data_IF_993149195946
#
_entry.id   IF_993149195946
#
_cell.length_a   1.000
_cell.length_b   1.000
_cell.length_c   1.000
_cell.angle_alpha   90.00
_cell.angle_beta   90.00
_cell.angle_gamma   90.00
#
_symmetry.space_group_name_H-M   'P 1'
#
loop_
_entity.id
_entity.type
_entity.pdbx_description
1 polymer ?
#
# COMPACT_ATOMS: atom_id res chain seq x y z
N UNK A 1 -11.39 29.75 43.65
CA UNK A 1 -12.21 28.40 43.56
C UNK A 1 -12.35 28.29 41.74
N UNK A 2 -12.03 29.00 41.38
CA UNK A 2 -12.47 28.29 39.34
C UNK A 2 -10.84 27.65 39.17
N UNK A 3 -9.76 28.04 39.71
CA UNK A 3 -8.88 27.62 39.46
C UNK A 3 -8.26 25.78 40.40
N UNK A 4 -9.19 25.98 40.97
CA UNK A 4 -9.10 24.30 42.09
C UNK A 4 -10.25 23.58 41.30
N UNK A 5 -11.48 23.66 40.57
CA UNK A 5 -12.08 23.34 40.08
C UNK A 5 -11.53 22.36 38.91
N UNK A 6 -10.46 23.42 37.47
CA UNK A 6 -10.06 22.77 37.13
C UNK A 6 -8.68 22.01 36.78
N UNK A 7 -8.08 22.08 38.51
CA UNK A 7 -7.38 21.09 38.93
C UNK A 7 -7.57 19.76 38.97
N UNK A 8 -9.06 19.94 39.48
CA UNK A 8 -9.45 18.41 40.02
C UNK A 8 -10.17 18.00 38.68
N UNK A 9 -10.87 18.65 37.53
CA UNK A 9 -11.73 18.12 36.34
C UNK A 9 -10.15 17.24 35.48
N UNK A 10 -8.70 17.86 35.74
CA UNK A 10 -7.62 17.33 35.10
C UNK A 10 -7.09 16.05 35.58
N UNK A 11 -7.51 15.85 36.81
CA UNK A 11 -6.79 14.60 37.77
C UNK A 11 -8.20 13.06 36.64
N UNK A 12 -9.03 13.41 36.61
CA UNK A 12 -10.06 12.36 35.60
C UNK A 12 -10.18 11.75 34.29
N UNK A 13 -9.38 12.91 33.93
CA UNK A 13 -9.08 12.68 32.20
C UNK A 13 -8.31 11.39 32.01
N UNK A 14 -9.44 10.50 31.24
CA UNK A 14 -8.86 8.93 31.70
C UNK A 14 -7.08 9.02 30.17
N UNK A 15 -6.08 8.42 30.95
CA UNK A 15 -4.97 8.99 30.51
C UNK A 15 -5.17 7.66 28.56
N UNK A 16 -4.79 8.87 27.85
CA UNK A 16 -5.25 8.18 26.60
C UNK A 16 -3.76 7.92 25.86
N UNK A 17 -4.39 6.41 25.80
CA UNK A 17 -3.62 5.61 25.23
C UNK A 17 -3.36 5.02 23.63
N UNK A 18 -2.32 4.34 23.19
CA UNK A 18 -2.13 3.96 21.63
C UNK A 18 -1.77 2.31 21.78
N UNK A 19 -2.85 1.67 20.84
CA UNK A 19 -2.84 0.47 20.59
C UNK A 19 -1.80 0.77 19.60
N UNK A 20 -0.69 -0.18 19.76
CA UNK A 20 0.42 -0.27 18.54
C UNK A 20 0.45 -1.46 17.69
N UNK A 21 -0.73 -1.85 16.40
CA UNK A 21 -0.92 -2.76 16.32
C UNK A 21 0.04 -3.68 15.18
N UNK A 22 0.57 -4.41 14.95
CA UNK A 22 1.64 -5.26 14.58
C UNK A 22 1.55 -7.07 13.93
N UNK A 23 0.98 -6.95 12.91
CA UNK A 23 0.73 -7.97 11.99
C UNK A 23 2.38 -8.50 12.36
N UNK A 24 2.90 -9.55 12.39
CA UNK A 24 4.01 -10.55 11.98
C UNK A 24 4.18 -11.61 11.35
N UNK A 25 4.96 -12.18 9.84
CA UNK A 25 5.08 -13.00 9.43
C UNK A 25 6.40 -13.75 9.37
N UNK A 26 7.15 -14.38 10.32
CA UNK A 26 8.00 -14.74 10.63
C UNK A 26 9.14 -13.91 10.39
N UNK A 27 9.13 -12.51 11.34
CA UNK A 27 9.85 -11.52 11.05
C UNK A 27 10.60 -11.34 11.86
N UNK A 28 11.65 -11.16 11.41
CA UNK A 28 13.23 -10.85 12.44
C UNK A 28 13.35 -9.19 12.79
N UNK A 29 12.43 -8.16 12.04
CA UNK A 29 12.59 -7.16 12.56
C UNK A 29 11.35 -6.99 13.88
N UNK A 30 10.37 -8.01 14.18
CA UNK A 30 9.69 -8.04 15.49
C UNK A 30 9.95 -7.16 16.52
N UNK A 31 10.99 -8.12 16.85
CA UNK A 31 11.64 -7.19 18.37
C UNK A 31 12.00 -5.50 18.21
N UNK A 32 13.27 -6.23 17.42
CA UNK A 32 13.66 -4.67 16.82
C UNK A 32 12.63 -3.43 16.99
N UNK A 33 11.27 -3.36 16.03
CA UNK A 33 10.58 -2.61 16.32
C UNK A 33 10.18 -1.95 17.01
N UNK A 34 9.79 -3.68 18.03
CA UNK A 34 9.25 -3.20 19.90
C UNK A 34 10.08 -2.45 20.31
N UNK A 35 10.72 -2.88 20.32
CA UNK A 35 12.66 -2.24 20.96
C UNK A 35 12.38 -0.58 20.82
N UNK A 36 12.75 -0.67 19.77
CA UNK A 36 12.64 0.74 19.18
C UNK A 36 11.44 1.90 19.48
N UNK A 37 10.22 1.13 19.19
CA UNK A 37 8.83 1.92 19.58
C UNK A 37 9.04 2.43 21.11
N UNK A 38 9.06 1.61 22.10
CA UNK A 38 9.48 1.58 23.84
C UNK A 38 10.37 3.01 24.01
N UNK A 39 11.08 2.66 23.27
CA UNK A 39 12.91 3.67 23.14
C UNK A 39 12.66 5.46 22.99
N UNK A 40 12.02 5.43 22.03
CA UNK A 40 11.96 6.76 21.37
C UNK A 40 10.03 7.32 21.36
N UNK A 41 9.85 6.64 22.25
CA UNK A 41 8.32 7.71 23.57
C UNK A 41 8.59 8.06 24.03
N UNK A 42 7.74 9.48 24.08
CA UNK A 42 7.96 10.33 25.03
C UNK A 42 7.06 9.75 25.95
N UNK A 43 5.96 9.13 26.35
CA UNK A 43 5.57 8.29 27.19
C UNK A 43 5.07 7.22 26.38
N UNK A 44 5.94 6.27 27.07
CA UNK A 44 6.43 4.65 26.86
C UNK A 44 4.71 4.15 27.70
N UNK A 45 4.50 4.48 28.91
CA UNK A 45 3.61 4.09 29.46
C UNK A 45 1.92 4.09 29.41
N UNK A 46 1.84 4.80 28.13
CA UNK A 46 0.59 4.89 27.38
C UNK A 46 0.32 4.03 26.23
N UNK A 47 1.41 3.34 25.71
CA UNK A 47 1.80 1.96 24.58
C UNK A 47 0.82 0.42 25.20
N UNK A 48 -0.01 0.23 24.15
CA UNK A 48 -0.35 -1.04 24.36
C UNK A 48 -0.07 -1.53 22.74
N UNK A 49 0.34 -3.02 23.01
CA UNK A 49 0.44 -3.91 21.56
C UNK A 49 -0.26 -4.44 21.32
N UNK A 50 -0.37 -4.61 20.41
CA UNK A 50 -1.95 -5.56 19.74
C UNK A 50 -0.86 -6.65 18.74
N UNK A 51 -0.28 -7.77 18.69
CA UNK A 51 0.20 -8.51 18.32
C UNK A 51 -0.02 -9.49 17.70
N UNK A 52 -0.33 -10.24 16.54
CA UNK A 52 -0.52 -11.27 15.80
C UNK A 52 0.70 -12.07 15.42
N UNK A 53 1.11 -12.61 15.77
CA UNK A 53 2.54 -13.39 15.40
C UNK A 53 1.98 -14.69 14.86
N UNK A 54 2.45 -14.93 13.46
CA UNK A 54 2.55 -16.21 12.60
C UNK A 54 3.83 -16.76 12.80
N UNK A 55 4.14 -17.48 13.38
CA UNK A 55 5.64 -18.11 14.00
C UNK A 55 5.42 -19.68 13.12
N UNK A 56 7.09 -19.66 12.95
CA UNK A 56 7.41 -20.97 13.00
C UNK A 56 8.01 -21.40 14.09
N UNK A 57 8.07 -22.02 14.87
CA UNK A 57 8.94 -22.52 16.33
C UNK A 57 10.62 -23.23 16.03
N UNK A 58 10.63 -22.98 15.29
CA UNK A 58 12.11 -23.37 14.78
C UNK A 58 12.74 -21.77 14.23
N UNK A 59 11.99 -20.89 14.13
CA UNK A 59 12.85 -19.45 13.84
C UNK A 59 12.51 -18.63 15.15
N UNK A 60 13.76 -18.28 15.50
CA UNK A 60 14.28 -18.03 16.93
C UNK A 60 14.39 -16.08 16.97
N UNK A 61 14.52 -15.77 16.02
CA UNK A 61 14.50 -14.55 16.25
C UNK A 61 12.93 -13.62 16.41
N UNK A 62 12.03 -13.93 16.29
CA UNK A 62 11.13 -13.59 16.56
C UNK A 62 10.47 -13.66 18.33
N UNK A 63 11.35 -14.16 19.34
CA UNK A 63 10.77 -14.73 20.23
C UNK A 63 10.25 -13.49 21.27
N UNK A 64 9.12 -13.40 21.63
CA UNK A 64 8.65 -12.98 22.08
C UNK A 64 8.39 -12.93 23.81
N UNK A 65 8.67 -13.95 23.85
CA UNK A 65 8.65 -14.07 25.58
C UNK A 65 8.95 -13.55 26.76
N UNK A 66 9.96 -12.10 27.01
CA UNK A 66 10.09 -11.31 27.35
C UNK A 66 8.73 -10.49 27.82
N UNK A 67 7.38 -10.53 27.24
CA UNK A 67 6.75 -9.73 26.37
C UNK A 67 5.49 -10.10 27.15
N UNK A 68 5.66 -11.82 27.36
CA UNK A 68 4.38 -12.31 27.98
C UNK A 68 3.33 -11.80 28.85
N UNK A 69 4.27 -11.60 30.11
CA UNK A 69 3.96 -11.10 31.50
C UNK A 69 4.10 -9.65 31.70
N UNK A 70 3.70 -9.07 30.64
CA UNK A 70 3.61 -7.59 30.47
C UNK A 70 2.53 -7.23 29.93
N UNK A 71 1.07 -6.59 30.70
CA UNK A 71 -0.04 -6.42 30.15
C UNK A 71 -0.28 -5.18 29.69
N UNK A 72 0.67 -4.58 28.72
CA UNK A 72 0.50 -3.96 27.91
C UNK A 72 0.74 -4.58 26.29
N UNK A 73 0.83 -5.64 26.66
CA UNK A 73 1.26 -7.27 25.16
C UNK A 73 0.08 -7.51 25.18
N UNK A 74 -0.76 -7.60 24.27
CA UNK A 74 -1.98 -8.80 23.74
C UNK A 74 -1.47 -9.54 22.77
N UNK A 75 -1.27 -10.35 22.61
CA UNK A 75 -0.14 -11.55 21.79
C UNK A 75 -1.27 -12.85 21.37
N UNK A 76 -1.83 -12.68 20.22
CA UNK A 76 -1.96 -14.09 19.33
C UNK A 76 -1.03 -14.51 18.38
N UNK A 77 -0.97 -16.16 19.16
CA UNK A 77 0.03 -16.75 18.37
C UNK A 77 -0.39 -17.76 17.06
N UNK A 78 -0.17 -17.92 15.98
CA UNK A 78 -0.64 -18.69 14.91
C UNK A 78 0.41 -18.99 14.30
N UNK A 79 0.22 -20.83 14.19
CA UNK A 79 1.30 -21.56 13.20
C UNK A 79 1.03 -20.83 11.92
N UNK A 80 2.47 -20.73 11.42
CA UNK A 80 3.06 -19.92 9.99
C UNK A 80 1.80 -20.67 9.02
N UNK A 81 1.57 -22.00 8.93
CA UNK A 81 0.70 -22.65 8.46
C UNK A 81 -0.55 -22.69 7.86
N UNK A 82 -1.16 -21.91 9.19
CA UNK A 82 -2.60 -20.98 9.23
C UNK A 82 -2.09 -20.00 8.95
N UNK A 83 -1.62 -19.25 8.17
CA UNK A 83 -1.78 -18.10 7.77
C UNK A 83 -2.45 -17.59 6.88
N UNK A 84 -3.37 -16.63 6.47
CA UNK A 84 -4.20 -16.12 5.98
C UNK A 84 -3.91 -15.12 4.66
N UNK A 85 -2.79 -14.33 4.98
CA UNK A 85 -2.76 -13.32 4.45
C UNK A 85 -2.54 -12.56 5.61
N UNK A 86 -2.42 -10.95 5.24
CA UNK A 86 -2.16 -9.89 5.72
C UNK A 86 -3.38 -9.10 6.70
N UNK A 87 -4.12 -8.48 5.94
CA UNK A 87 -5.35 -8.65 6.88
C UNK A 87 -6.07 -9.38 7.52
N UNK A 88 -5.94 -10.67 7.42
CA UNK A 88 -6.58 -11.49 8.06
C UNK A 88 -5.18 -11.15 9.73
N UNK A 89 -4.93 -11.18 9.78
CA UNK A 89 -3.71 -10.79 10.88
C UNK A 89 -4.16 -9.62 11.78
N UNK A 90 -4.55 -8.86 10.93
CA UNK A 90 -4.94 -7.77 11.09
C UNK A 90 -6.49 -7.21 11.43
N UNK A 91 -7.57 -8.16 11.25
CA UNK A 91 -8.45 -8.65 11.72
C UNK A 91 -8.41 -8.87 13.35
N UNK A 92 -7.52 -9.92 13.26
CA UNK A 92 -7.52 -10.89 14.92
C UNK A 92 -6.90 -9.28 15.59
N UNK A 93 -5.93 -8.87 15.50
CA UNK A 93 -5.54 -7.55 16.42
C UNK A 93 -6.67 -7.03 16.75
N UNK A 94 -7.61 -6.24 15.59
CA UNK A 94 -8.46 -5.38 16.27
C UNK A 94 -9.92 -6.00 17.32
N UNK A 95 -9.66 -7.43 16.76
CA UNK A 95 -10.47 -8.10 18.81
C UNK A 95 -9.97 -7.66 19.85
N UNK A 96 -8.38 -7.51 19.69
CA UNK A 96 -7.99 -7.57 20.78
C UNK A 96 -8.14 -5.68 21.50
N UNK A 97 -8.80 -4.90 20.48
CA UNK A 97 -9.24 -3.23 20.96
C UNK A 97 -9.96 -3.34 22.36
N UNK A 98 -9.81 -2.96 23.08
CA UNK A 98 -10.65 -2.80 24.74
C UNK A 98 -10.85 -1.77 25.03
N UNK A 99 -10.17 -0.71 24.99
CA UNK A 99 -10.56 0.77 25.33
C UNK A 99 -9.41 2.01 25.09
N UNK A 100 -8.23 2.01 24.13
CA UNK A 100 -7.69 2.18 24.16
C UNK A 100 -8.32 3.67 23.15
N UNK A 101 -7.48 4.92 23.02
CA UNK A 101 -8.26 5.60 22.55
C UNK A 101 -7.58 6.18 21.16
N UNK A 102 -5.99 5.78 20.73
CA UNK A 102 -5.50 5.26 19.25
C UNK A 102 -5.08 4.16 19.11
N UNK A 103 -5.25 4.16 18.08
CA UNK A 103 -4.72 3.20 17.15
C UNK A 103 -3.41 3.63 16.26
N UNK A 104 -2.38 2.87 16.04
CA UNK A 104 -0.98 2.95 15.15
C UNK A 104 -1.12 1.50 14.53
N UNK A 105 -1.32 1.73 13.48
CA UNK A 105 -1.72 0.61 12.29
C UNK A 105 -0.03 0.60 11.60
N UNK A 106 0.28 -0.60 11.95
CA UNK A 106 1.97 -0.60 11.40
C UNK A 106 1.80 -2.35 10.45
N UNK A 107 3.18 -2.18 9.93
CA UNK A 107 3.83 -3.66 9.26
C UNK A 107 4.75 -3.61 10.76
N UNK A 108 5.70 -4.82 11.15
CA UNK A 108 6.48 -5.28 11.95
C UNK A 108 7.82 -4.79 12.03
N UNK A 109 8.23 -4.02 10.95
CA UNK A 109 9.70 -3.81 10.65
C UNK A 109 9.66 -1.98 10.71
N UNK A 110 9.73 -1.11 11.67
CA UNK A 110 9.88 0.06 12.06
C UNK A 110 10.65 0.74 12.74
N UNK A 111 11.32 1.80 12.39
CA UNK A 111 11.89 2.66 13.14
C UNK A 111 11.23 4.00 13.52
N UNK A 112 11.60 4.66 14.69
CA UNK A 112 10.82 5.70 14.84
C UNK A 112 11.30 7.24 15.59
N UNK A 113 11.06 8.21 15.01
CA UNK A 113 11.48 9.38 15.99
C UNK A 113 11.13 9.67 17.27
N UNK A 114 11.92 10.15 17.78
CA UNK A 114 12.05 10.55 19.26
C UNK A 114 10.90 11.24 19.01
N UNK A 115 9.99 11.27 20.37
CA UNK A 115 8.97 11.57 20.76
C UNK A 115 7.80 11.59 19.39
N UNK A 116 7.81 10.51 19.04
CA UNK A 116 6.74 10.13 17.97
C UNK A 116 5.34 9.99 18.25
N UNK A 117 4.94 9.67 19.47
CA UNK A 117 3.47 9.19 20.48
C UNK A 117 3.32 10.37 20.72
N UNK A 118 3.82 11.54 21.34
CA UNK A 118 3.54 12.65 21.23
C UNK A 118 3.01 13.33 20.01
N UNK A 119 4.33 13.61 18.75
CA UNK A 119 4.07 14.17 17.62
C UNK A 119 2.55 13.50 16.84
N UNK A 120 2.29 12.53 17.27
CA UNK A 120 1.13 12.03 15.95
C UNK A 120 -0.06 12.38 17.25
N UNK A 121 -0.01 12.74 18.05
CA UNK A 121 -1.29 12.92 19.00
C UNK A 121 -1.50 14.59 18.54
N UNK A 122 -0.08 14.86 18.78
CA UNK A 122 -0.85 16.50 18.48
C UNK A 122 -1.10 16.56 17.48
N UNK A 123 -0.55 16.29 15.76
CA UNK A 123 -0.95 16.23 15.04
C UNK A 123 -2.45 16.05 14.18
N UNK A 124 -2.44 14.76 15.38
CA UNK A 124 -4.40 14.59 15.25
C UNK A 124 -5.17 15.27 15.84
N UNK A 125 -5.16 15.80 16.54
CA UNK A 125 -5.59 16.91 17.81
C UNK A 125 -6.15 18.10 17.19
N UNK A 126 -4.71 18.04 16.23
CA UNK A 126 -5.27 19.69 15.76
C UNK A 126 -6.21 19.59 14.42
N UNK A 127 -6.04 18.53 13.95
CA UNK A 127 -6.88 18.32 12.63
C UNK A 127 -8.55 18.16 13.62
N UNK A 128 -8.67 17.32 14.58
CA UNK A 128 -10.00 17.29 15.11
C UNK A 128 -10.26 18.33 15.28
N UNK A 129 -9.47 19.41 16.09
CA UNK A 129 -10.14 20.84 16.35
C UNK A 129 -10.70 21.83 15.03
N UNK A 130 -9.99 21.41 13.67
CA UNK A 130 -10.10 22.37 12.63
C UNK A 130 -11.57 21.21 12.02
N UNK A 131 -12.15 20.29 12.75
CA UNK A 131 -13.62 19.67 12.67
C UNK A 131 -13.50 18.57 11.99
N UNK A 132 -12.03 17.58 11.44
CA UNK A 132 -11.95 16.99 10.54
C UNK A 132 -12.14 15.45 11.59
N UNK A 133 -12.45 14.52 10.80
CA UNK A 133 -12.46 13.35 11.30
C UNK A 133 -11.02 12.14 10.72
N UNK A 134 -9.95 12.63 11.32
CA UNK A 134 -8.88 12.07 10.39
C UNK A 134 -7.92 11.16 10.48
N UNK A 135 -7.42 10.49 9.67
CA UNK A 135 -6.33 9.53 9.62
C UNK A 135 -5.21 10.09 9.19
N UNK A 136 -4.29 9.88 9.76
CA UNK A 136 -2.85 10.05 9.37
C UNK A 136 -2.10 9.03 8.88
N UNK A 137 -2.08 9.04 7.46
CA UNK A 137 -1.52 7.81 6.64
C UNK A 137 -0.32 8.56 5.43
N UNK A 138 0.42 7.74 5.49
CA UNK A 138 1.58 8.20 4.04
C UNK A 138 2.82 6.99 3.56
N UNK A 139 3.02 7.03 2.77
CA UNK A 139 4.22 5.99 2.29
C UNK A 139 5.47 6.44 3.06
N UNK A 140 5.81 5.68 4.24
CA UNK A 140 6.86 6.01 5.30
C UNK A 140 8.11 6.06 4.61
N UNK A 141 9.29 6.73 4.77
CA UNK A 141 10.29 7.06 4.28
C UNK A 141 11.41 5.50 4.83
N UNK A 142 12.13 5.32 3.85
CA UNK A 142 12.91 4.50 4.40
C UNK A 142 13.96 4.37 5.10
N UNK A 143 14.60 2.84 5.75
CA UNK A 143 15.69 2.74 6.73
C UNK A 143 16.29 1.18 6.19
N UNK A 144 17.34 1.40 6.31
CA UNK A 144 17.64 -0.61 6.01
C UNK A 144 18.57 -1.17 7.50
N UNK A 145 17.83 -2.21 7.94
CA UNK A 145 18.07 -2.41 8.78
C UNK A 145 19.83 -2.92 9.65
N UNK A 146 20.45 -3.32 8.34
CA UNK A 146 21.62 -3.36 8.46
C UNK A 146 22.95 -2.26 8.09
N UNK A 147 22.03 -1.27 8.22
CA UNK A 147 22.87 0.17 8.20
C UNK A 147 21.95 1.50 9.41
N UNK A 148 21.26 1.18 10.03
CA UNK A 148 20.70 1.68 11.16
C UNK A 148 21.52 1.78 11.74
N UNK A 149 21.46 3.27 12.62
CA UNK A 149 20.40 4.55 12.15
C UNK A 149 21.06 5.01 10.42
N UNK A 150 22.40 5.10 10.13
CA UNK A 150 23.73 5.82 8.87
C UNK A 150 22.21 5.91 7.88
N UNK A 151 21.46 4.85 7.52
CA UNK A 151 20.96 4.50 6.31
C UNK A 151 19.05 5.14 6.22
N UNK A 152 18.92 6.07 7.50
CA UNK A 152 17.83 6.66 7.55
C UNK A 152 17.40 7.54 6.56
N UNK A 153 16.11 7.52 5.37
CA UNK A 153 16.14 8.72 4.60
C UNK A 153 16.20 9.88 5.28
N UNK A 154 16.07 10.98 4.85
CA UNK A 154 16.49 12.32 5.77
C UNK A 154 14.69 12.95 5.27
N UNK A 155 14.03 12.49 4.57
CA UNK A 155 12.87 13.22 3.45
C UNK A 155 11.57 12.86 4.10
N UNK A 156 10.56 13.69 3.92
CA UNK A 156 9.05 12.53 4.45
C UNK A 156 8.30 12.18 3.10
N UNK A 157 7.95 11.11 3.04
CA UNK A 157 7.26 10.50 1.87
C UNK A 157 5.89 10.52 1.52
N UNK A 158 5.33 10.62 0.32
CA UNK A 158 3.91 10.90 0.40
C UNK A 158 3.54 9.51 -0.38
N UNK A 159 2.23 9.42 -0.52
CA UNK A 159 1.54 8.33 -1.37
C UNK A 159 1.07 9.23 -2.89
N UNK A 160 1.61 8.45 -3.98
CA UNK A 160 1.80 8.64 -5.22
C UNK A 160 0.80 7.45 -6.11
N UNK A 161 -0.10 8.24 -7.09
CA UNK A 161 -0.54 7.27 -7.94
C UNK A 161 0.33 6.82 -8.91
N UNK A 162 0.20 5.67 -9.23
CA UNK A 162 1.18 5.14 -10.38
C UNK A 162 0.65 4.65 -11.47
N UNK A 163 -0.37 3.33 -11.56
CA UNK A 163 -0.84 3.33 -12.45
C UNK A 163 -2.47 2.11 -11.73
N UNK A 164 -3.49 2.06 -12.70
CA UNK A 164 -4.37 0.84 -12.26
C UNK A 164 -3.32 -0.57 -12.56
N UNK A 165 -3.63 -1.66 -11.73
CA UNK A 165 -3.19 -3.01 -12.49
C UNK A 165 -4.65 -3.44 -13.39
N UNK A 166 -4.25 -4.55 -13.90
CA UNK A 166 -5.16 -4.91 -14.88
C UNK A 166 -6.44 -6.05 -13.98
N UNK A 167 -6.32 -6.20 -13.08
CA UNK A 167 -7.18 -6.70 -11.92
C UNK A 167 -8.57 -5.37 -11.16
N UNK A 168 -7.87 -4.60 -11.12
CA UNK A 168 -8.85 -2.98 -10.95
C UNK A 168 -8.34 -2.08 -9.72
N UNK A 169 -7.14 -2.83 -9.00
CA UNK A 169 -6.49 -2.14 -7.86
C UNK A 169 -5.69 -1.23 -8.67
N UNK A 170 -5.23 -0.22 -7.66
CA UNK A 170 -4.21 1.16 -7.68
C UNK A 170 -2.77 0.30 -6.89
N UNK A 171 -1.97 0.59 -8.16
CA UNK A 171 -0.65 0.77 -7.48
C UNK A 171 -0.34 2.26 -7.23
N UNK A 172 0.14 2.39 -5.50
CA UNK A 172 0.71 3.79 -5.08
C UNK A 172 2.28 3.33 -5.15
N UNK A 173 2.77 4.19 -5.59
CA UNK A 173 4.39 4.81 -5.39
C UNK A 173 4.48 5.48 -4.26
N UNK A 174 5.97 5.26 -3.46
CA UNK A 174 6.25 6.62 -2.78
C UNK A 174 6.89 7.68 -3.50
N UNK A 175 6.84 8.64 -3.15
CA UNK A 175 7.35 10.01 -3.62
C UNK A 175 7.73 11.08 -2.52
N UNK A 176 8.54 11.80 -3.24
CA UNK A 176 8.65 13.17 -1.92
C UNK A 176 7.66 14.04 -1.64
N UNK A 177 7.61 14.17 -0.65
CA UNK A 177 6.54 15.05 -0.13
C UNK A 177 6.76 16.51 -0.45
N UNK A 178 6.22 17.54 -1.11
CA UNK A 178 6.44 18.61 -1.99
C UNK A 178 6.22 19.49 -0.90
N UNK A 179 7.36 20.45 -1.03
CA UNK A 179 7.67 21.38 0.07
C UNK A 179 7.75 21.36 1.60
N UNK A 180 7.99 20.28 1.99
CA UNK A 180 7.73 19.95 3.08
C UNK A 180 8.58 20.15 4.48
N UNK A 181 10.01 20.65 3.61
CA UNK A 181 10.68 22.02 4.84
C UNK A 181 10.28 23.16 5.31
N UNK A 182 9.28 23.63 4.64
CA UNK A 182 8.06 25.09 5.12
C UNK A 182 6.73 24.46 5.76
N UNK A 183 6.48 23.59 5.92
CA UNK A 183 5.52 22.72 6.32
C UNK A 183 5.04 22.91 7.55
N UNK A 184 4.19 23.45 7.87
CA UNK A 184 3.85 23.42 9.74
C UNK A 184 2.54 22.52 10.24
N UNK A 185 2.06 21.91 8.74
CA UNK A 185 0.53 20.90 9.09
C UNK A 185 0.86 19.64 8.38
N UNK A 186 -0.22 18.90 8.83
CA UNK A 186 -0.16 17.67 7.97
C UNK A 186 -0.74 18.47 6.71
N UNK A 187 -0.70 17.33 5.31
CA UNK A 187 -1.83 18.02 4.52
C UNK A 187 -2.74 16.56 4.01
N UNK A 188 -3.32 17.02 3.29
CA UNK A 188 -4.60 16.36 2.32
C UNK A 188 -4.05 14.98 1.69
N UNK A 189 -4.40 13.26 1.68
CA UNK A 189 -4.03 12.32 1.10
C UNK A 189 -4.86 11.56 0.23
N UNK A 190 -4.72 11.04 -0.58
CA UNK A 190 -5.43 10.42 -1.70
C UNK A 190 -6.05 9.10 -1.08
N UNK A 191 -4.98 8.03 -0.86
CA UNK A 191 -4.66 7.05 -0.24
C UNK A 191 -4.44 6.57 1.21
N UNK A 192 -4.84 5.29 1.64
CA UNK A 192 -4.34 4.91 2.97
C UNK A 192 -3.19 4.07 2.75
N UNK A 193 -2.13 3.99 3.90
CA UNK A 193 -1.21 2.87 3.42
C UNK A 193 -1.59 1.92 4.44
N UNK A 194 -1.31 0.69 4.25
CA UNK A 194 -0.94 -0.92 4.83
C UNK A 194 -0.10 -0.30 5.83
N UNK A 195 1.49 0.11 5.91
CA UNK A 195 2.04 -0.15 6.71
C UNK A 195 1.87 0.97 7.57
N UNK A 196 1.39 2.17 7.31
CA UNK A 196 1.33 3.09 8.34
C UNK A 196 -0.41 3.67 8.29
N UNK A 197 -0.87 3.59 9.25
CA UNK A 197 -2.50 4.63 9.24
C UNK A 197 -2.35 4.73 11.20
N UNK A 198 -2.58 6.30 11.54
CA UNK A 198 -2.79 6.28 12.97
C UNK A 198 -4.42 7.08 13.04
N UNK A 199 -4.98 7.28 13.94
CA UNK A 199 -6.69 7.45 14.24
C UNK A 199 -7.00 7.38 15.64
N UNK A 200 -8.16 7.65 15.90
CA UNK A 200 -8.89 7.22 17.10
C UNK A 200 -9.16 5.46 16.84
N UNK A 201 -9.47 4.59 17.86
CA UNK A 201 -9.55 3.30 17.72
C UNK A 201 -11.28 3.23 17.02
N UNK A 202 -11.98 4.10 16.99
CA UNK A 202 -13.29 4.04 16.46
C UNK A 202 -13.16 3.80 15.18
N UNK A 203 -11.89 4.26 14.45
CA UNK A 203 -11.71 3.76 12.98
C UNK A 203 -11.18 2.34 12.85
N UNK A 204 -10.98 1.97 13.35
CA UNK A 204 -10.35 0.43 14.14
C UNK A 204 -11.49 -0.46 13.83
N UNK A 205 -12.85 0.20 14.83
CA UNK A 205 -14.01 -0.87 14.73
C UNK A 205 -15.22 -0.53 13.91
N UNK A 206 -15.39 0.65 13.48
CA UNK A 206 -15.86 1.43 12.17
C UNK A 206 -15.62 0.50 10.54
N UNK A 207 -14.00 0.33 10.58
CA UNK A 207 -13.34 0.30 9.60
C UNK A 207 -12.95 -0.77 9.16
N UNK A 208 -13.46 -2.22 9.98
CA UNK A 208 -12.74 -3.45 10.31
C UNK A 208 -11.51 -3.63 8.92
N UNK A 209 -10.55 -4.61 8.67
CA UNK A 209 -10.33 -5.03 8.29
C UNK A 209 -10.74 -6.52 7.41
N UNK A 210 -10.85 -6.85 6.34
CA UNK A 210 -12.05 -7.91 5.84
C UNK A 210 -10.81 -9.14 5.63
N UNK A 211 -10.96 -10.50 6.52
CA UNK A 211 -9.93 -11.18 6.36
C UNK A 211 -9.83 -11.95 5.34
N UNK A 212 -11.21 -11.74 4.10
CA UNK A 212 -10.92 -12.22 3.21
C UNK A 212 -10.03 -12.00 1.88
N UNK A 213 -9.79 -10.63 2.13
CA UNK A 213 -8.74 -10.21 1.87
C UNK A 213 -6.86 -10.65 2.06
N UNK A 214 -6.40 -10.92 0.65
CA UNK A 214 -5.30 -11.72 1.04
C UNK A 214 -3.79 -10.78 1.12
N UNK A 215 -3.60 -9.73 0.44
CA UNK A 215 -2.84 -8.82 0.56
C UNK A 215 -3.02 -7.90 -0.73
N UNK A 216 -3.10 -8.08 -1.77
CA UNK A 216 -3.55 -6.95 -2.97
C UNK A 216 -4.81 -6.44 -2.72
N UNK A 217 -4.87 -5.04 -2.44
CA UNK A 217 -6.40 -4.53 -2.25
C UNK A 217 -7.00 -3.60 -1.15
N UNK A 218 -6.20 -4.33 0.12
CA UNK A 218 -5.96 -3.81 1.03
C UNK A 218 -6.21 -2.16 1.39
N UNK A 219 -4.90 -1.70 0.58
CA UNK A 219 -5.17 -0.22 1.17
C UNK A 219 -6.40 0.34 0.50
N UNK A 220 -6.72 0.02 -0.94
CA UNK A 220 -7.78 0.94 -1.63
C UNK A 220 -8.87 0.47 -0.63
N UNK A 221 -9.35 -0.77 -0.27
CA UNK A 221 -10.25 -1.43 0.26
C UNK A 221 -10.34 -0.14 1.42
N UNK A 222 -9.22 -0.38 2.38
CA UNK A 222 -9.84 1.07 3.64
C UNK A 222 -9.28 2.34 3.22
N UNK A 223 -9.26 2.72 2.06
CA UNK A 223 -9.13 4.20 1.94
C UNK A 223 -10.45 4.35 1.24
N UNK A 224 -11.44 3.68 0.02
CA UNK A 224 -12.57 3.78 -0.15
C UNK A 224 -13.49 4.01 0.84
N UNK A 225 -13.31 2.53 1.89
CA UNK A 225 -14.33 2.99 2.99
C UNK A 225 -14.17 3.75 4.11
N UNK A 226 -13.19 4.04 4.50
CA UNK A 226 -12.69 5.10 5.28
C UNK A 226 -13.46 6.25 4.74
N UNK A 227 -13.34 6.82 3.72
CA UNK A 227 -13.50 8.02 3.22
C UNK A 227 -15.08 7.93 2.82
N UNK A 228 -15.61 6.93 2.92
CA UNK A 228 -17.19 6.74 2.47
C UNK A 228 -17.89 7.21 3.79
N UNK A 229 -17.05 6.67 5.02
CA UNK A 229 -18.01 6.49 6.45
C UNK A 229 -17.35 8.09 7.01
N UNK A 230 -16.52 8.87 5.95
CA UNK A 230 -16.92 10.33 6.53
C UNK A 230 -15.31 10.60 7.54
N UNK A 231 -14.25 9.50 7.34
CA UNK A 231 -12.78 10.02 7.79
C UNK A 231 -12.09 10.80 6.53
N UNK A 232 -11.07 11.38 6.83
CA UNK A 232 -10.31 12.52 5.92
C UNK A 232 -8.64 11.54 6.08
N UNK A 233 -8.15 12.05 5.41
CA UNK A 233 -6.84 10.96 5.34
C UNK A 233 -5.89 12.52 4.59
N UNK A 234 -4.62 12.19 6.12
CA UNK A 234 -3.33 13.16 5.63
C UNK A 234 -2.32 12.84 5.72
N UNK A 235 -1.09 12.82 5.02
CA UNK A 235 -0.24 13.05 5.79
C UNK A 235 0.54 13.78 6.28
N UNK A 236 1.35 13.01 7.51
CA UNK A 236 2.19 13.98 8.41
C UNK A 236 2.99 14.94 7.40
N UNK A 237 3.53 16.19 7.81
CA UNK A 237 4.55 17.13 7.41
C UNK A 237 5.42 16.71 7.57
N UNK A 238 6.15 15.71 8.03
CA UNK A 238 7.49 15.31 8.83
C UNK A 238 7.46 14.14 9.25
N UNK A 239 8.79 13.69 9.32
CA UNK A 239 9.23 12.12 9.31
C UNK A 239 8.43 11.56 10.85
N UNK A 240 8.06 10.88 11.00
CA UNK A 240 7.73 10.13 12.35
C UNK A 240 8.05 8.67 12.42
N UNK A 241 8.51 8.25 11.67
CA UNK A 241 8.39 6.82 11.82
C UNK A 241 8.70 6.17 10.19
N UNK A 242 10.27 5.36 10.51
CA UNK A 242 10.59 4.89 9.58
C UNK A 242 10.53 3.70 8.86
N UNK A 243 10.42 3.13 7.16
CA UNK A 243 10.04 1.93 6.84
C UNK A 243 11.40 0.65 6.32
N UNK A 244 11.07 -0.31 6.97
CA UNK A 244 12.09 -1.37 6.43
C UNK A 244 11.84 -1.87 4.61
N UNK A 245 11.61 -1.39 3.81
CA UNK A 245 10.90 -1.70 2.46
C UNK A 245 11.30 -3.01 1.79
N UNK A 246 12.87 -2.98 1.81
CA UNK A 246 13.62 -4.21 0.99
C UNK A 246 13.79 -5.15 1.77
N UNK A 247 13.27 -6.42 1.11
CA UNK A 247 13.26 -7.74 1.87
C UNK A 247 14.20 -8.09 2.34
N UNK A 248 15.19 -8.14 1.28
CA UNK A 248 17.01 -8.34 1.22
C UNK A 248 17.26 -8.34 2.58
N UNK A 249 17.02 -6.65 2.91
CA UNK A 249 18.25 -5.98 4.11
C UNK A 249 17.26 -6.58 5.32
N UNK A 250 16.28 -7.74 5.52
CA UNK A 250 15.59 -7.85 6.66
C UNK A 250 15.40 -9.56 6.98
N UNK A 251 15.58 -9.95 5.65
CA UNK A 251 15.80 -11.06 5.89
C UNK A 251 13.98 -11.67 6.13
N UNK A 252 12.94 -10.99 5.57
CA UNK A 252 12.03 -11.21 5.93
C UNK A 252 11.16 -12.70 4.98
N UNK A 253 10.15 -13.47 5.87
CA UNK A 253 9.76 -14.43 5.14
C UNK A 253 8.37 -13.55 4.74
N UNK A 254 7.99 -14.47 3.06
CA UNK A 254 7.15 -14.10 2.60
C UNK A 254 5.28 -15.80 2.56
N UNK A 255 4.44 -15.04 3.20
CA UNK A 255 3.28 -15.91 3.05
C UNK A 255 2.94 -17.08 2.26
N UNK A 256 2.83 -16.50 1.32
CA UNK A 256 2.92 -16.87 -0.47
C UNK A 256 4.23 -18.03 -1.00
N UNK A 257 5.36 -17.39 -0.14
CA UNK A 257 6.76 -18.42 -0.89
C UNK A 257 6.42 -19.73 0.21
N UNK A 258 6.43 -19.78 1.22
CA UNK A 258 5.90 -20.59 2.65
C UNK A 258 4.48 -21.97 1.78
N UNK A 259 3.69 -20.99 1.31
CA UNK A 259 2.19 -21.80 1.17
C UNK A 259 2.25 -22.58 -0.07
N UNK A 260 3.21 -21.33 -1.25
CA UNK A 260 3.31 -22.30 -2.32
C UNK A 260 4.66 -23.63 -2.12
N UNK A 261 5.07 -23.54 -1.84
CA UNK A 261 5.83 -25.13 -0.95
C UNK A 261 5.60 -25.87 -0.28
N UNK A 262 4.25 -25.40 0.56
CA UNK A 262 3.28 -26.69 1.05
C UNK A 262 2.40 -27.05 -0.55
N UNK A 263 2.64 -26.57 -1.14
CA UNK A 263 1.60 -26.83 -2.31
C UNK A 263 0.16 -26.29 -2.47
N UNK A 264 -0.03 -25.07 -1.41
CA UNK A 264 -1.16 -24.23 -1.53
C UNK A 264 -1.42 -23.37 -2.68
N UNK A 265 -2.75 -22.84 -2.41
CA UNK A 265 -3.33 -22.36 -3.96
C UNK A 265 -3.05 -20.36 -3.34
N UNK A 266 -1.99 -20.03 -3.07
CA UNK A 266 -2.47 -18.96 -2.57
C UNK A 266 -2.55 -17.57 -3.70
N UNK A 267 -2.49 -17.76 -4.71
CA UNK A 267 -2.70 -17.23 -6.60
C UNK A 267 -4.44 -17.04 -6.39
N UNK A 268 -5.07 -17.71 -5.88
CA UNK A 268 -6.38 -18.22 -5.62
C UNK A 268 -7.09 -17.38 -4.81
N UNK A 269 -6.51 -17.31 -3.50
CA UNK A 269 -6.75 -16.45 -2.16
C UNK A 269 -6.66 -15.08 -2.86
N UNK A 270 -5.61 -14.76 -3.70
CA UNK A 270 -5.16 -13.65 -4.47
C UNK A 270 -6.43 -13.16 -4.85
N UNK A 271 -6.74 -13.87 -5.70
CA UNK A 271 -8.04 -13.32 -7.00
C UNK A 271 -9.42 -13.42 -6.52
N UNK A 272 -9.43 -14.34 -5.50
CA UNK A 272 -10.95 -13.78 -4.29
C UNK A 272 -10.67 -12.43 -3.93
N UNK A 273 -9.81 -11.70 -3.68
CA UNK A 273 -9.82 -10.52 -2.80
C UNK A 273 -9.78 -9.45 -3.97
N UNK A 274 -8.97 -9.49 -5.07
CA UNK A 274 -9.68 -8.70 -6.25
C UNK A 274 -11.07 -8.95 -6.72
N UNK A 275 -11.51 -9.77 -6.51
CA UNK A 275 -12.90 -10.16 -6.98
C UNK A 275 -13.55 -8.94 -6.02
N UNK A 276 -13.13 -9.32 -4.26
CA UNK A 276 -14.05 -8.20 -3.16
C UNK A 276 -13.83 -6.55 -3.84
N UNK A 277 -12.33 -6.65 -3.80
CA UNK A 277 -12.33 -5.16 -4.22
C UNK A 277 -12.82 -5.00 -5.57
N UNK A 278 -13.16 -5.46 -6.65
CA UNK A 278 -13.98 -4.81 -7.76
C UNK A 278 -15.58 -4.86 -7.43
N UNK A 279 -16.01 -5.94 -6.62
CA UNK A 279 -17.50 -5.36 -5.84
C UNK A 279 -17.81 -4.65 -5.03
N UNK A 280 -16.57 -4.03 -4.34
CA UNK A 280 -16.28 -2.87 -3.43
C UNK A 280 -16.63 -1.59 -4.49
N UNK A 281 -16.14 -2.04 -4.86
CA UNK A 281 -15.77 -0.96 -5.92
C UNK A 281 -17.24 -0.36 -7.28
N UNK A 282 -18.04 -0.89 -7.10
CA UNK A 282 -19.21 -1.21 -8.08
C UNK A 282 -18.28 -1.47 -9.52
N UNK A 283 -17.27 -1.89 -9.76
CA UNK A 283 -16.92 -2.08 -11.24
C UNK A 283 -16.94 -3.38 -11.48
N UNK A 284 -17.38 -4.39 -10.91
CA UNK A 284 -17.72 -6.19 -11.25
C UNK A 284 -18.92 -6.13 -10.25
N UNK A 285 -20.40 -6.95 -10.53
CA UNK A 285 -20.99 -7.60 -9.51
C UNK A 285 -20.88 -8.79 -9.51
N UNK A 286 -20.80 -9.48 -8.64
CA UNK A 286 -20.75 -10.87 -8.39
C UNK A 286 -21.93 -11.80 -7.01
N UNK A 287 -22.72 -12.46 -7.50
CA UNK A 287 -23.71 -12.87 -6.56
C UNK A 287 -22.90 -13.54 -5.74
N UNK A 288 -21.63 -14.08 -5.61
CA UNK A 288 -21.33 -14.71 -4.65
C UNK A 288 -20.45 -14.07 -3.51
N UNK A 289 -20.25 -12.43 -3.91
CA UNK A 289 -19.29 -11.86 -2.90
C UNK A 289 -20.41 -10.80 -2.28
N UNK A 290 -19.76 -11.65 -0.30
CA UNK A 290 -20.59 -11.00 0.21
C UNK A 290 -19.78 -9.52 1.18
N UNK A 291 -20.34 -8.85 1.02
CA UNK A 291 -19.48 -7.46 1.44
C UNK A 291 -20.29 -7.48 2.90
N UNK A 292 -20.92 -7.85 3.66
CA UNK A 292 -21.64 -7.43 5.21
C UNK A 292 -20.57 -7.02 6.08
N UNK A 293 -20.92 -6.19 6.32
CA UNK A 293 -19.69 -5.60 7.38
C UNK A 293 -18.37 -4.96 7.12
N UNK A 294 -18.26 -5.30 5.73
CA UNK A 294 -17.09 -4.20 4.74
C UNK A 294 -17.20 -3.79 3.60
N UNK A 295 -18.63 -3.27 3.68
CA UNK A 295 -19.12 -2.58 2.40
C UNK A 295 -18.79 -0.96 2.83
N UNK A 296 -18.92 -0.33 1.59
CA UNK A 296 -18.94 1.44 1.78
C UNK A 296 -20.02 2.08 3.05
N UNK A 297 -19.55 2.99 3.37
CA UNK A 297 -20.14 3.89 4.11
C UNK A 297 -21.64 4.34 3.48
N UNK A 298 -22.16 5.38 3.95
CA UNK A 298 -23.43 6.01 3.53
C UNK A 298 -22.61 7.84 3.71
N UNK A 299 -21.99 7.85 4.15
CA UNK A 299 -21.65 9.87 4.53
C UNK A 299 -21.08 10.44 3.46
N UNK A 300 -20.33 10.08 2.46
CA UNK A 300 -20.11 10.23 1.53
C UNK A 300 -19.81 9.04 0.06
N UNK A 301 -20.13 9.41 -0.98
CA UNK A 301 -20.20 8.28 -2.18
C UNK A 301 -19.08 7.84 -2.98
N UNK A 302 -19.25 6.49 -3.26
CA UNK A 302 -17.99 6.46 -4.26
C UNK A 302 -17.62 7.22 -5.10
N UNK A 303 -18.38 7.96 -5.91
CA UNK A 303 -18.29 9.16 -7.06
C UNK A 303 -17.55 10.54 -6.40
N UNK A 304 -18.03 10.29 -4.59
CA UNK A 304 -17.35 11.68 -4.08
C UNK A 304 -15.78 11.50 -4.24
N UNK A 305 -15.52 10.01 -3.70
CA UNK A 305 -14.18 9.46 -3.48
C UNK A 305 -13.17 9.63 -4.94
N UNK A 306 -13.67 9.24 -6.39
CA UNK A 306 -13.55 9.36 -7.82
C UNK A 306 -12.99 10.59 -7.90
N UNK A 307 -14.03 11.93 -7.66
CA UNK A 307 -13.40 13.49 -7.88
C UNK A 307 -12.73 13.88 -6.63
N UNK A 308 -12.46 13.06 -5.08
CA UNK A 308 -11.67 14.02 -4.14
C UNK A 308 -10.24 13.60 -4.88
N UNK A 309 -10.32 12.38 -5.57
CA UNK A 309 -9.03 11.32 -5.89
C UNK A 309 -8.38 11.64 -6.74
N UNK A 310 -9.46 12.43 -8.05
CA UNK A 310 -9.22 12.22 -9.85
C UNK A 310 -9.23 11.24 -10.31
N UNK A 311 -10.10 10.10 -9.61
CA UNK A 311 -9.73 8.87 -10.06
C UNK A 311 -11.29 8.51 -10.91
N UNK A 312 -11.14 7.40 -11.85
CA UNK A 312 -12.07 6.78 -12.19
C UNK A 312 -11.98 5.12 -12.51
N UNK A 313 -12.40 4.71 -11.38
CA UNK A 313 -12.47 3.22 -11.05
C UNK A 313 -12.68 2.20 -12.72
N UNK A 314 -14.21 2.32 -13.31
CA UNK A 314 -14.73 1.42 -13.96
C UNK A 314 -13.81 2.15 -15.16
N UNK A 315 -13.38 2.79 -15.48
CA UNK A 315 -12.47 2.98 -16.50
C UNK A 315 -10.86 3.10 -16.78
N UNK A 316 -10.87 2.87 -15.26
CA UNK A 316 -9.44 2.59 -14.88
C UNK A 316 -8.33 3.99 -14.87
N UNK A 317 -8.79 5.33 -15.40
CA UNK A 317 -8.38 6.05 -15.62
C UNK A 317 -8.34 7.12 -14.70
N UNK A 318 -7.32 8.12 -15.17
CA UNK A 318 -6.80 8.84 -13.71
C UNK A 318 -6.58 10.23 -14.48
N UNK A 319 -7.12 11.68 -13.42
CA UNK A 319 -6.89 13.14 -14.03
C UNK A 319 -5.23 13.49 -14.04
N UNK A 320 -5.08 14.02 -14.84
CA UNK A 320 -3.59 14.95 -14.84
C UNK A 320 -3.02 15.52 -13.71
N UNK A 321 -3.82 16.24 -13.32
CA UNK A 321 -3.65 17.08 -11.48
C UNK A 321 -3.19 15.36 -10.94
N UNK A 322 -3.76 14.41 -10.37
CA UNK A 322 -3.31 13.33 -9.81
C UNK A 322 -1.97 13.19 -10.13
N UNK A 323 -1.81 12.95 -11.29
CA UNK A 323 -0.96 12.36 -12.10
C UNK A 323 0.79 13.58 -11.63
N UNK A 324 0.00 14.61 -11.84
CA UNK A 324 1.15 15.73 -11.90
C UNK A 324 1.25 15.79 -10.05
N UNK A 325 0.74 14.72 -9.07
CA UNK A 325 0.82 14.73 -7.52
C UNK A 325 0.36 15.96 -7.00
N UNK A 326 -0.85 17.12 -7.56
CA UNK A 326 -1.22 17.91 -7.02
C UNK A 326 -1.97 17.36 -5.54
N UNK A 327 -2.53 18.07 -4.56
CA UNK A 327 -3.06 17.96 -3.48
C UNK A 327 -4.80 17.49 -3.68
N UNK A 328 -4.68 16.82 -3.01
CA UNK A 328 -6.46 16.32 -3.07
C UNK A 328 -7.12 17.80 -2.27
N UNK A 329 -7.98 17.73 -2.49
CA UNK A 329 -9.58 17.53 -3.24
C UNK A 329 -8.96 17.51 -4.69
N UNK A 330 -8.94 16.77 -5.69
CA UNK A 330 -9.14 17.87 -7.15
C UNK A 330 -9.67 18.94 -7.42
N UNK A 331 -9.25 19.77 -8.26
CA UNK A 331 -10.26 20.85 -8.59
C UNK A 331 -11.60 20.50 -9.30
N UNK A 332 -12.47 21.20 -8.72
CA UNK A 332 -13.87 20.13 -9.40
C UNK A 332 -13.79 20.66 -10.86
N UNK A 333 -14.51 20.21 -11.54
CA UNK A 333 -15.26 19.94 -13.26
C UNK A 333 -16.12 20.99 -13.00
N UNK A 334 -16.48 21.91 -14.31
CA UNK A 334 -17.66 22.62 -13.93
C UNK A 334 -18.66 21.74 -14.54
N UNK A 335 -18.81 21.09 -15.13
CA UNK A 335 -20.27 20.28 -15.67
C UNK A 335 -19.33 18.73 -15.89
N UNK A 336 -20.03 17.51 -15.83
CA UNK A 336 -20.34 15.97 -16.22
C UNK A 336 -19.67 15.79 -17.13
N UNK A 337 -19.64 16.85 -18.17
CA UNK A 337 -18.75 16.66 -19.40
C UNK A 337 -17.51 16.91 -19.17
N UNK A 338 -16.79 17.91 -18.85
CA UNK A 338 -15.89 18.41 -18.48
C UNK A 338 -14.71 16.58 -17.43
N UNK A 339 -15.76 16.90 -16.37
CA UNK A 339 -15.41 15.62 -15.65
C UNK A 339 -15.17 14.44 -16.53
N UNK A 340 -15.97 13.71 -17.40
CA UNK A 340 -15.71 12.64 -18.32
C UNK A 340 -13.97 12.81 -19.06
N UNK A 341 -14.14 14.20 -19.81
CA UNK A 341 -13.19 14.18 -20.38
C UNK A 341 -11.81 14.48 -19.87
N UNK A 342 -11.56 14.65 -18.43
CA UNK A 342 -10.40 15.05 -17.55
C UNK A 342 -9.47 13.68 -17.69
N UNK A 343 -9.94 12.52 -18.06
CA UNK A 343 -9.23 11.46 -17.39
C UNK A 343 -8.49 10.77 -18.62
N UNK A 344 -7.49 10.29 -18.26
CA UNK A 344 -6.57 9.40 -19.02
C UNK A 344 -6.52 8.10 -18.77
N UNK A 345 -6.58 7.21 -19.30
CA UNK A 345 -6.49 5.50 -19.07
C UNK A 345 -5.05 5.48 -18.69
N UNK A 346 -4.85 4.20 -17.57
CA UNK A 346 -3.57 3.74 -17.51
C UNK A 346 -3.93 2.27 -17.89
N UNK A 347 -2.54 2.16 -18.29
CA UNK A 347 -2.13 0.65 -18.81
C UNK A 347 -0.96 0.36 -18.13
N UNK A 348 -1.34 -1.22 -17.64
CA UNK A 348 -0.21 -1.99 -17.58
C UNK A 348 -0.20 -3.52 -18.01
N UNK A 349 0.78 -3.15 -19.07
CA UNK A 349 1.23 -4.61 -19.64
C UNK A 349 2.45 -5.27 -18.93
N UNK A 350 2.37 -6.66 -19.20
CA UNK A 350 3.31 -7.66 -19.14
C UNK A 350 3.26 -8.30 -20.39
N UNK A 351 4.83 -7.96 -20.95
CA UNK A 351 5.50 -8.44 -21.29
C UNK A 351 6.19 -9.73 -21.14
N UNK A 352 5.87 -11.03 -21.89
CA UNK A 352 6.34 -12.41 -21.49
C UNK A 352 6.81 -12.89 -22.16
N UNK A 353 8.23 -13.54 -22.43
CA UNK A 353 8.78 -13.78 -23.45
C UNK A 353 9.98 -15.00 -23.30
N UNK A 354 9.56 -16.19 -24.31
CA UNK A 354 10.97 -17.39 -24.34
C UNK A 354 11.97 -16.61 -24.56
N UNK A 355 13.11 -16.30 -23.70
CA UNK A 355 14.36 -16.50 -24.28
C UNK A 355 15.23 -17.14 -25.48
N UNK A 356 14.88 -18.55 -25.72
CA UNK A 356 15.77 -19.21 -26.38
C UNK A 356 15.18 -18.06 -27.86
N UNK A 357 14.52 -17.89 -28.25
CA UNK A 357 14.23 -16.59 -28.95
C UNK A 357 15.17 -15.65 -29.41
N UNK A 358 15.63 -15.41 -28.35
CA UNK A 358 17.09 -14.53 -28.40
C UNK A 358 18.36 -15.58 -28.58
N UNK A 359 19.13 -15.54 -29.45
CA UNK A 359 19.69 -16.50 -29.32
C UNK A 359 21.55 -15.96 -30.17
N UNK A 360 21.46 -14.62 -30.15
CA UNK A 360 22.47 -14.00 -30.22
C UNK A 360 22.98 -12.76 -29.01
N UNK A 361 24.28 -12.65 -28.79
CA UNK A 361 24.86 -11.94 -27.79
C UNK A 361 25.54 -10.95 -27.85
N UNK A 362 24.98 -10.11 -29.23
CA UNK A 362 25.80 -8.92 -29.81
C UNK A 362 24.58 -7.63 -29.95
N UNK A 363 23.28 -7.96 -29.43
CA UNK A 363 22.37 -7.33 -29.56
C UNK A 363 22.44 -5.66 -29.18
N UNK A 364 22.21 -4.54 -29.93
CA UNK A 364 22.71 -3.23 -29.43
C UNK A 364 21.20 -2.73 -29.48
N UNK A 365 20.23 -3.03 -29.60
CA UNK A 365 18.59 -2.35 -28.94
C UNK A 365 17.85 -3.38 -29.48
N UNK A 366 16.44 -3.36 -28.89
CA UNK A 366 15.37 -3.81 -28.93
C UNK A 366 14.06 -2.75 -28.90
N UNK A 367 13.70 -2.56 -30.22
CA UNK A 367 12.38 -2.02 -30.05
C UNK A 367 11.07 -2.49 -29.39
N UNK A 368 10.96 -2.25 -27.86
CA UNK A 368 9.42 -2.84 -27.36
C UNK A 368 8.45 -1.99 -27.62
N UNK A 369 7.28 -2.35 -28.59
CA UNK A 369 6.27 -1.62 -28.72
C UNK A 369 4.47 -1.89 -28.53
N UNK A 370 3.99 -1.24 -28.54
CA UNK A 370 2.37 -1.65 -27.88
C UNK A 370 1.38 -0.95 -29.32
N UNK A 371 1.11 -1.17 -30.02
CA UNK A 371 -0.22 -1.46 -31.21
C UNK A 371 -1.34 -1.57 -30.99
N UNK A 372 -2.05 -0.74 -31.36
CA UNK A 372 -3.40 -0.84 -31.36
C UNK A 372 -4.49 -2.20 -32.39
N UNK A 373 -5.67 -2.04 -32.34
CA UNK A 373 -5.84 -3.23 -32.74
C UNK A 373 -6.02 -3.07 -34.27
N UNK A 374 -5.54 -1.59 -34.85
CA UNK A 374 -5.43 -1.78 -36.21
C UNK A 374 -4.15 -1.51 -36.31
N UNK A 375 -3.00 -1.97 -35.95
CA UNK A 375 -1.48 -2.02 -35.26
C UNK A 375 -0.41 -0.96 -35.55
N UNK A 376 -1.54 0.15 -34.88
CA UNK A 376 -1.03 1.61 -34.92
C UNK A 376 -0.47 1.65 -33.56
N UNK A 377 0.96 1.88 -33.72
CA UNK A 377 2.12 1.94 -32.14
C UNK A 377 1.16 2.91 -31.07
N UNK A 378 1.17 2.86 -30.16
CA UNK A 378 0.57 3.48 -29.06
C UNK A 378 1.56 4.27 -28.04
N UNK A 379 2.20 3.25 -27.75
CA UNK A 379 3.32 3.53 -27.11
C UNK A 379 5.11 2.27 -27.45
N UNK A 380 6.45 3.25 -27.43
CA UNK A 380 7.89 2.88 -28.12
C UNK A 380 8.66 3.21 -26.95
N UNK A 381 9.61 1.96 -27.11
CA UNK A 381 10.75 1.90 -25.99
C UNK A 381 11.61 1.42 -26.84
N UNK A 382 12.90 1.98 -26.80
CA UNK A 382 14.25 1.24 -27.36
C UNK A 382 15.00 0.47 -26.15
N UNK A 383 14.90 -0.18 -25.83
CA UNK A 383 15.92 -1.12 -25.09
C UNK A 383 17.17 -0.85 -25.57
N UNK A 384 18.21 -0.26 -24.39
CA UNK A 384 19.85 -0.88 -24.51
C UNK A 384 20.27 -1.87 -24.16
N UNK A 385 21.48 -2.22 -25.01
CA UNK A 385 22.52 -3.24 -24.74
C UNK A 385 22.40 -3.99 -23.09
N UNK A 386 22.31 -2.36 -22.23
CA UNK A 386 22.80 -3.05 -20.86
C UNK A 386 21.34 -3.60 -20.41
N UNK A 387 20.43 -3.06 -20.81
CA UNK A 387 18.50 -3.36 -20.59
C UNK A 387 18.77 -5.13 -20.77
N UNK A 388 19.25 -5.40 -22.08
CA UNK A 388 18.99 -6.19 -22.63
C UNK A 388 19.41 -7.31 -22.18
N UNK A 389 20.95 -7.16 -21.50
CA UNK A 389 22.01 -8.07 -20.94
C UNK A 389 21.66 -8.38 -19.55
N UNK A 390 20.70 -7.20 -18.95
CA UNK A 390 20.74 -7.91 -17.15
C UNK A 390 18.83 -8.78 -17.94
N UNK A 391 18.46 -8.55 -18.45
CA UNK A 391 16.98 -9.22 -19.31
C UNK A 391 17.52 -11.01 -19.73
N UNK A 392 18.57 -10.65 -20.53
CA UNK A 392 18.84 -12.03 -20.37
C UNK A 392 19.63 -12.98 -19.46
N UNK A 393 20.37 -12.80 -18.62
CA UNK A 393 21.02 -12.83 -17.88
C UNK A 393 20.28 -13.60 -16.86
N UNK A 394 18.82 -13.38 -16.66
CA UNK A 394 17.96 -14.28 -15.75
C UNK A 394 17.99 -16.04 -15.90
N UNK A 395 17.88 -16.25 -14.62
CA UNK A 395 18.20 -17.97 -15.01
C UNK A 395 16.66 -18.59 -15.71
N UNK A 396 15.99 -18.11 -15.47
CA UNK A 396 14.72 -18.84 -15.90
C UNK A 396 14.96 -18.48 -17.63
N UNK A 397 13.91 -19.53 -18.48
CA UNK A 397 13.85 -20.02 -20.10
C UNK A 397 13.23 -18.87 -19.99
N UNK A 398 11.89 -18.79 -19.65
CA UNK A 398 10.72 -17.75 -19.80
C UNK A 398 10.99 -16.79 -19.10
N UNK A 399 11.07 -15.00 -19.33
CA UNK A 399 11.17 -13.81 -18.95
C UNK A 399 9.99 -12.96 -18.85
N UNK A 400 9.97 -12.22 -18.13
CA UNK A 400 9.12 -10.76 -18.13
C UNK A 400 9.74 -9.48 -17.98
N UNK A 401 9.22 -8.43 -18.25
CA UNK A 401 8.70 -7.21 -17.86
C UNK A 401 8.03 -6.08 -17.80
N UNK A 402 7.41 -5.20 -17.07
CA UNK A 402 6.45 -4.33 -16.84
C UNK A 402 6.73 -3.31 -17.66
N UNK A 403 5.18 -2.72 -18.05
CA UNK A 403 5.18 -1.48 -19.04
C UNK A 403 4.31 -0.90 -17.94
N UNK A 404 4.23 0.57 -17.92
CA UNK A 404 2.99 1.27 -17.66
C UNK A 404 3.28 2.76 -18.28
N UNK A 405 1.52 2.91 -18.79
CA UNK A 405 1.60 4.04 -19.74
C UNK A 405 0.26 4.74 -19.86
N UNK A 406 -0.03 5.74 -19.91
CA UNK A 406 -1.23 6.56 -20.21
C UNK A 406 -1.20 6.52 -21.60
N UNK A 407 -2.86 6.37 -22.14
CA UNK A 407 -2.96 6.18 -23.40
C UNK A 407 -4.83 6.24 -23.12
N UNK A 408 -5.19 6.52 -24.51
CA UNK A 408 -6.67 6.76 -25.09
C UNK A 408 -7.06 5.85 -25.86
N UNK A 409 -6.01 4.81 -26.40
CA UNK A 409 -6.24 3.70 -27.09
C UNK A 409 -6.12 2.64 -26.12
N UNK A 410 -6.45 1.29 -26.63
CA UNK A 410 -6.51 0.28 -26.13
C UNK A 410 -5.40 -0.63 -26.53
N UNK A 411 -4.37 -1.09 -26.01
CA UNK A 411 -2.94 -1.89 -26.30
C UNK A 411 -3.43 -3.14 -26.48
N UNK A 412 -3.46 -3.33 -27.93
CA UNK A 412 -3.61 -5.23 -28.49
C UNK A 412 -2.64 -6.19 -28.41
N UNK A 413 -1.89 -5.66 -28.60
CA UNK A 413 -0.48 -6.40 -28.54
C UNK A 413 0.39 -6.01 -28.31
N UNK A 414 1.34 -6.63 -27.70
CA UNK A 414 3.31 -5.60 -27.71
C UNK A 414 3.94 -6.87 -28.50
N UNK A 415 5.07 -6.18 -29.05
CA UNK A 415 5.84 -6.52 -29.97
C UNK A 415 6.98 -6.02 -29.38
N UNK A 416 8.42 -7.33 -30.00
CA UNK A 416 9.71 -6.89 -29.37
C UNK A 416 10.33 -7.20 -31.08
N UNK A 417 11.24 -6.17 -31.12
CA UNK A 417 11.98 -6.52 -32.68
C UNK A 417 13.44 -6.45 -32.21
N UNK A 418 14.00 -7.05 -32.23
CA UNK A 418 15.51 -7.25 -31.53
C UNK A 418 16.70 -6.47 -32.47
N UNK A 419 17.73 -5.78 -32.59
CA UNK A 419 18.74 -5.63 -33.93
C UNK A 419 19.74 -6.34 -33.39
N UNK A 420 20.42 -6.55 -34.01
CA UNK A 420 21.75 -7.16 -33.54
C UNK A 420 23.14 -6.50 -34.56
N UNK A 421 24.42 -6.37 -34.08
CA UNK A 421 25.78 -5.81 -34.42
C UNK A 421 25.63 -6.52 -35.79
N UNK A 422 25.83 -7.91 -35.56
CA UNK A 422 26.30 -8.96 -36.81
C UNK A 422 25.31 -9.08 -37.99
N UNK A 423 23.56 -9.15 -37.00
CA UNK A 423 23.01 -10.08 -38.90
C UNK A 423 21.90 -8.83 -38.44
N UNK A 424 21.86 -7.53 -37.96
CA UNK A 424 20.46 -6.50 -38.11
C UNK A 424 19.51 -7.18 -37.24
N UNK A 425 18.14 -6.77 -37.93
CA UNK A 425 16.68 -6.75 -37.51
C UNK A 425 16.85 -8.45 -37.34
N UNK A 426 16.48 -9.02 -36.37
CA UNK A 426 15.45 -10.53 -36.11
C UNK A 426 13.84 -10.08 -36.40
N UNK A 427 13.46 -11.87 -36.45
CA UNK A 427 12.05 -11.40 -36.91
C UNK A 427 11.49 -11.27 -35.69
N UNK A 428 10.37 -10.70 -35.75
CA UNK A 428 9.29 -9.90 -34.60
C UNK A 428 8.74 -10.87 -33.77
N UNK A 429 9.08 -10.73 -32.65
CA UNK A 429 8.38 -11.32 -31.92
C UNK A 429 6.69 -10.80 -31.47
N UNK A 430 5.48 -11.03 -31.53
CA UNK A 430 4.17 -9.96 -31.37
C UNK A 430 3.53 -11.29 -30.40
N UNK A 431 2.68 -10.89 -29.85
CA UNK A 431 1.84 -11.22 -28.67
C UNK A 431 0.35 -10.35 -28.00
N UNK A 432 -0.77 -11.43 -28.37
CA UNK A 432 -1.60 -10.23 -28.39
C UNK A 432 -1.98 -10.16 -26.81
N UNK A 433 -2.91 -9.02 -25.83
CA UNK A 433 -2.69 -8.91 -24.92
C UNK A 433 -4.03 -8.90 -24.68
N UNK A 434 -4.20 -9.90 -23.31
CA UNK A 434 -5.58 -10.55 -22.76
C UNK A 434 -5.96 -9.34 -21.76
N UNK A 435 -7.17 -8.84 -22.52
CA UNK A 435 -7.52 -7.59 -21.07
C UNK A 435 -8.50 -8.56 -20.36
N UNK A 436 -8.00 -9.93 -19.01
CA UNK A 436 -8.99 -10.28 -18.82
C UNK A 436 -10.05 -9.46 -17.84
N UNK A 437 -9.75 -8.06 -17.91
CA UNK A 437 -10.91 -7.84 -17.04
C UNK A 437 -11.37 -6.57 -17.90
N UNK A 438 -11.00 -6.48 -18.62
CA UNK A 438 -12.12 -4.85 -19.39
C UNK A 438 -13.47 -5.53 -19.89
N UNK A 439 -13.92 -5.54 -18.71
CA UNK A 439 -15.47 -5.30 -19.19
C UNK A 439 -16.37 -4.65 -20.43
N UNK A 440 -16.24 -4.96 -21.44
CA UNK A 440 -16.74 -4.63 -22.83
C UNK A 440 -17.71 -3.15 -22.56
#
# INVERSE_FOLDING_TARGET
>A
MKNIITKWLSFFKKKETILVHLPAYREPELIPTIKDCIAQAKDPSRLVFGICRQFNPEDKFDNINEYRNDKRFKIIDIPYEQAKGLPYARARINELITGETYILQLDSHHRFTKDWDETLVSMHNDLEDKGFKPILTGYLPYYSPFKDPEDRCQEPWQQQFACFYPHGTIFIRPGLLQGWQTRTEPIRSRFISGHFAFARTEWAKEIKHDPQIYFSGEELNLTVRSFTHGYDLFHPHKIVIWHATMREERSGKLVWDDQYKRGENWYGFQQLAWKRIRNLLRTQKDEDVDLTGYDLGTVRTLNDYEKYAGVHFKRRAVQKYTLDNGLPPNPPSLNDTEWENSFTRSYYCLVNFDKTNFKLNDYDFWVVAFDDENGNCIQREDLQETQINEILSRKDQWTNFERFFLTDKIPHKWVIWAHSKSQGWAERIEHIIEHKFDNK
#
